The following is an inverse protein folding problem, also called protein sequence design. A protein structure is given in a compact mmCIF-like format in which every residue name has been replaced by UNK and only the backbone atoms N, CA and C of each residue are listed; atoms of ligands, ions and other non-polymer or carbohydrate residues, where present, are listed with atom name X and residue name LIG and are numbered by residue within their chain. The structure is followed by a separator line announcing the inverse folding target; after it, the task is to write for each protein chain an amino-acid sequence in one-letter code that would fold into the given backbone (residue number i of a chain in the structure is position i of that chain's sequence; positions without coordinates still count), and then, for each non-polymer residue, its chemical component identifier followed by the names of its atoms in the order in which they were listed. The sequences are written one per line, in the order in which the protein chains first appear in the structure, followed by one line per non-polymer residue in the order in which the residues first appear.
data_IF_475775210418
#
_entry.id   IF_475775210418
#
_cell.length_a   1.000
_cell.length_b   1.000
_cell.length_c   1.000
_cell.angle_alpha   90.00
_cell.angle_beta   90.00
_cell.angle_gamma   90.00
#
_symmetry.space_group_name_H-M   'P 1'
#
loop_
_entity.id
_entity.type
_entity.pdbx_description
1 polymer ?
#
# COMPACT_ATOMS: atom_id res chain seq x y z
N UNK A 1 -15.91 0.73 20.42
CA UNK A 1 -14.78 0.20 21.00
C UNK A 1 -14.25 0.22 19.89
N UNK A 2 -13.69 -0.92 19.09
CA UNK A 2 -13.22 -1.13 18.02
C UNK A 2 -13.80 -0.16 16.66
N UNK A 3 -15.25 0.42 17.11
CA UNK A 3 -15.52 1.27 15.38
C UNK A 3 -15.32 2.75 15.86
N UNK A 4 -15.63 3.21 17.61
CA UNK A 4 -15.25 4.35 18.24
C UNK A 4 -14.24 4.59 17.77
N UNK A 5 -12.91 3.63 17.90
CA UNK A 5 -11.55 4.22 17.66
C UNK A 5 -10.81 4.50 16.61
N UNK A 6 -11.68 3.09 15.51
CA UNK A 6 -11.24 3.51 14.00
C UNK A 6 -11.83 5.19 13.78
N UNK A 7 -12.61 5.29 13.69
CA UNK A 7 -13.31 7.02 13.52
C UNK A 7 -12.43 8.13 14.45
N UNK A 8 -12.16 7.59 15.90
CA UNK A 8 -11.54 8.84 16.30
C UNK A 8 -10.37 9.03 15.51
N UNK A 9 -9.65 7.54 14.70
CA UNK A 9 -8.27 7.52 14.36
C UNK A 9 -8.34 8.77 12.80
N UNK A 10 -9.82 8.32 12.42
CA UNK A 10 -9.97 9.09 10.87
C UNK A 10 -10.19 10.66 11.47
N UNK A 11 -10.82 10.74 12.90
CA UNK A 11 -10.96 12.07 13.12
C UNK A 11 -9.81 12.62 13.63
N UNK A 12 -8.67 11.88 13.83
CA UNK A 12 -7.38 12.76 13.95
C UNK A 12 -6.62 13.52 12.82
N UNK A 13 -7.34 12.29 11.73
CA UNK A 13 -6.67 12.99 10.16
C UNK A 13 -5.12 12.76 9.86
N UNK A 14 -4.40 11.71 10.45
CA UNK A 14 -3.34 11.68 10.36
C UNK A 14 -2.54 11.94 8.92
N UNK A 15 -1.39 11.90 9.07
CA UNK A 15 -0.48 12.01 7.58
C UNK A 15 -0.03 10.98 6.32
N UNK A 16 -0.71 9.87 7.22
CA UNK A 16 -0.42 8.49 6.97
C UNK A 16 -1.29 7.53 7.34
N UNK A 17 -1.63 6.16 7.21
CA UNK A 17 -1.88 5.24 8.15
C UNK A 17 -1.46 3.75 7.61
N UNK A 18 -0.99 2.55 8.07
CA UNK A 18 -0.85 1.33 8.34
C UNK A 18 -1.68 0.79 8.35
N UNK A 19 -1.67 -0.25 7.18
CA UNK A 19 -2.75 -1.51 6.73
C UNK A 19 -4.45 -1.23 6.60
N UNK A 20 -5.43 -0.34 7.21
CA UNK A 20 -6.65 0.11 7.01
C UNK A 20 -7.20 -1.03 6.46
N UNK A 21 -7.31 -2.48 7.48
CA UNK A 21 -7.62 -3.28 6.38
C UNK A 21 -9.71 -3.55 6.75
N UNK A 22 -10.19 -3.76 7.36
CA UNK A 22 -11.06 -4.45 8.31
C UNK A 22 -11.77 -3.09 9.23
N UNK A 23 -11.78 -2.27 8.47
CA UNK A 23 -12.39 -0.37 8.88
C UNK A 23 -13.91 -0.15 8.59
N UNK A 24 -14.61 0.23 9.27
CA UNK A 24 -16.12 1.36 9.07
C UNK A 24 -16.40 1.30 7.62
N UNK A 25 -17.50 1.57 6.85
CA UNK A 25 -17.53 2.23 5.54
C UNK A 25 -17.19 3.98 6.01
N UNK A 26 -18.01 4.36 6.92
CA UNK A 26 -17.55 5.75 7.40
C UNK A 26 -16.61 6.20 7.60
N UNK A 27 -15.43 5.57 7.43
CA UNK A 27 -13.59 5.91 8.37
C UNK A 27 -13.46 5.99 6.10
N UNK A 28 -13.84 5.28 5.38
CA UNK A 28 -13.85 5.55 3.92
C UNK A 28 -14.70 6.84 3.45
N UNK A 29 -15.43 6.81 3.87
CA UNK A 29 -15.70 8.16 3.53
C UNK A 29 -15.50 9.74 4.30
N UNK A 30 -15.39 9.66 5.18
CA UNK A 30 -14.11 10.97 5.74
C UNK A 30 -13.15 10.60 4.91
N UNK A 31 -11.69 9.47 4.49
CA UNK A 31 -10.39 9.64 4.13
C UNK A 31 -10.94 9.39 2.32
N UNK A 32 -11.78 9.85 1.68
CA UNK A 32 -11.96 10.05 0.13
C UNK A 32 -12.23 11.44 0.01
N UNK A 33 -12.39 12.20 1.07
CA UNK A 33 -12.73 13.62 1.05
C UNK A 33 -11.40 14.61 0.72
N UNK A 34 -10.15 13.86 2.03
CA UNK A 34 -9.55 13.94 1.68
C UNK A 34 -8.46 13.43 2.33
N UNK A 35 -7.61 12.25 0.95
CA UNK A 35 -6.71 11.17 0.99
C UNK A 35 -5.90 11.16 2.09
N UNK A 36 -6.02 10.47 3.17
CA UNK A 36 -4.63 9.67 3.70
C UNK A 36 -3.93 8.53 3.29
N UNK A 37 -2.35 8.95 3.09
CA UNK A 37 -1.69 7.36 2.14
C UNK A 37 -2.19 6.21 3.28
N UNK A 38 -2.03 5.05 2.26
CA UNK A 38 -2.18 3.60 3.19
C UNK A 38 -0.59 3.30 3.05
N UNK A 39 -0.54 2.84 4.27
CA UNK A 39 1.12 1.85 4.16
C UNK A 39 0.39 0.58 3.94
N UNK A 40 0.45 -0.39 2.94
CA UNK A 40 0.29 -1.44 2.58
C UNK A 40 1.41 -2.43 3.04
N UNK A 41 0.53 -4.04 4.24
CA UNK A 41 2.10 -5.15 4.05
C UNK A 41 1.08 -6.00 3.32
N UNK A 42 1.38 -6.53 1.92
CA UNK A 42 0.86 -7.78 1.41
C UNK A 42 0.84 -8.91 2.07
N UNK A 43 2.11 -9.10 2.59
CA UNK A 43 2.34 -10.52 3.19
C UNK A 43 1.98 -10.74 4.56
N UNK A 44 2.14 -9.81 5.32
CA UNK A 44 1.99 -9.43 6.78
C UNK A 44 0.07 -9.20 6.79
N UNK A 45 -0.38 -8.80 5.68
CA UNK A 45 -2.04 -8.82 6.03
C UNK A 45 -2.64 -10.39 4.96
N UNK A 46 -2.20 -11.13 4.33
CA UNK A 46 -2.31 -12.39 3.66
C UNK A 46 -2.17 -13.57 5.05
N UNK A 47 -0.75 -13.40 6.08
CA UNK A 47 -0.44 -14.14 6.59
C UNK A 47 -1.27 -13.81 8.27
N UNK A 48 -1.51 -12.39 8.48
CA UNK A 48 -2.31 -12.36 9.77
C UNK A 48 -3.80 -12.23 9.78
N UNK A 49 -4.29 -12.42 8.85
CA UNK A 49 -5.51 -12.38 8.48
C UNK A 49 -5.93 -14.14 7.92
N UNK A 50 -5.04 -14.52 7.88
CA UNK A 50 -5.48 -16.17 7.08
C UNK A 50 -6.12 -16.20 5.98
N UNK A 51 -5.80 -15.47 4.86
CA UNK A 51 -6.59 -15.18 3.74
C UNK A 51 -6.00 -16.09 2.84
N UNK A 52 -4.89 -16.90 3.28
CA UNK A 52 -4.75 -18.27 2.15
C UNK A 52 -5.92 -19.29 2.65
N UNK A 53 -5.82 -19.79 1.38
CA UNK A 53 -6.89 -21.31 1.63
C UNK A 53 -6.61 -22.47 2.59
N UNK A 54 -6.90 -22.49 3.74
CA UNK A 54 -5.97 -23.57 4.29
C UNK A 54 -5.10 -25.29 3.96
N UNK A 55 -5.22 -25.30 3.23
CA UNK A 55 -5.43 -26.44 2.26
C UNK A 55 -4.74 -26.53 0.90
N UNK A 56 -4.69 -25.36 -0.05
CA UNK A 56 -4.25 -25.79 -1.13
C UNK A 56 -3.38 -24.11 -1.66
N UNK A 57 -3.63 -22.97 -0.36
CA UNK A 57 -3.95 -21.66 -1.17
C UNK A 57 -2.03 -21.24 -0.45
N UNK A 58 -1.69 -20.39 -1.82
CA UNK A 58 -0.09 -19.71 -2.01
C UNK A 58 -0.36 -18.60 -1.12
N UNK A 59 0.14 -17.23 -1.53
CA UNK A 59 0.53 -15.80 -0.88
C UNK A 59 -0.50 -15.21 -1.89
N UNK A 60 -0.11 -15.61 -2.91
CA UNK A 60 -1.03 -14.78 -4.56
C UNK A 60 -2.51 -14.88 -4.05
N UNK A 61 -2.97 -16.40 -3.80
CA UNK A 61 -4.17 -16.57 -3.54
C UNK A 61 -4.94 -16.04 -2.78
N UNK A 62 -4.02 -15.66 -1.56
CA UNK A 62 -4.90 -15.21 -0.12
C UNK A 62 -4.90 -13.27 -0.53
N UNK A 63 -3.47 -13.06 -1.51
CA UNK A 63 -3.78 -11.40 -1.38
C UNK A 63 -4.77 -11.17 -2.86
N UNK A 64 -5.36 -12.02 -3.45
CA UNK A 64 -6.34 -12.11 -4.28
C UNK A 64 -7.85 -11.35 -3.17
N UNK A 65 -7.48 -11.87 -2.41
CA UNK A 65 -8.77 -12.28 -1.43
C UNK A 65 -8.59 -10.46 -0.22
N UNK A 66 -7.34 -9.91 -0.43
CA UNK A 66 -7.39 -8.24 0.02
C UNK A 66 -8.42 -7.93 0.22
N UNK A 67 -8.87 -7.43 1.69
CA UNK A 67 -10.22 -6.61 1.49
C UNK A 67 -10.44 -5.43 0.72
N UNK A 68 -9.43 -4.82 0.26
CA UNK A 68 -9.24 -3.34 -0.07
C UNK A 68 -8.28 -3.09 -1.12
N UNK A 69 -6.98 -3.96 -1.38
CA UNK A 69 -6.11 -3.50 -2.03
C UNK A 69 -6.26 -3.51 -3.23
N UNK A 70 -7.72 -4.62 -4.46
CA UNK A 70 -7.56 -4.26 -5.64
C UNK A 70 -8.67 -3.08 -5.85
N UNK A 71 -9.28 -1.86 -4.92
CA UNK A 71 -9.73 -0.94 -4.59
C UNK A 71 -8.84 0.17 -4.56
N UNK A 72 -8.23 -0.15 -4.20
CA UNK A 72 -7.04 1.10 -4.02
C UNK A 72 -6.04 0.91 -5.19
N UNK A 73 -5.41 -0.28 -5.62
CA UNK A 73 -5.05 0.18 -7.40
C UNK A 73 -6.11 0.48 -8.54
N UNK A 74 -7.11 0.36 -8.12
CA UNK A 74 -8.37 0.42 -9.43
C UNK A 74 -8.53 1.78 -9.32
N UNK A 75 -8.98 2.87 -7.74
CA UNK A 75 -9.10 4.24 -7.69
C UNK A 75 -7.30 5.33 -7.41
N UNK A 76 -6.51 4.35 -8.12
CA UNK A 76 -5.58 5.71 -7.81
C UNK A 76 -4.95 5.96 -6.25
N UNK A 77 -5.96 5.29 -5.14
CA UNK A 77 -5.81 5.31 -4.12
C UNK A 77 -4.61 5.63 -3.29
N UNK A 78 -3.70 6.69 -2.49
CA UNK A 78 -2.84 6.86 -2.44
C UNK A 78 -1.97 5.90 -1.12
N UNK A 79 -1.17 5.18 -2.16
CA UNK A 79 -0.48 3.97 -1.63
C UNK A 79 0.84 3.51 -1.93
N UNK A 80 1.16 3.03 -0.27
CA UNK A 80 3.00 2.11 -0.44
C UNK A 80 2.65 0.91 -0.48
N UNK A 81 3.64 0.09 -1.23
CA UNK A 81 3.83 -1.26 -0.52
C UNK A 81 4.83 -1.91 -0.16
N UNK A 82 4.64 -2.02 1.27
CA UNK A 82 5.91 -2.30 2.54
C UNK A 82 5.92 -4.00 2.80
N UNK A 83 6.96 -3.99 3.92
CA UNK A 83 7.57 -5.53 4.53
C UNK A 83 6.75 -5.65 6.05
N UNK A 84 6.06 -4.91 6.29
CA UNK A 84 5.88 -4.63 8.26
C UNK A 84 7.28 -5.12 8.42
N UNK A 85 7.32 -6.41 9.22
CA UNK A 85 8.35 -7.39 9.65
C UNK A 85 8.92 -8.62 8.66
N UNK A 86 9.59 -7.83 7.69
CA UNK A 86 10.50 -8.73 6.92
C UNK A 86 10.74 -10.09 7.74
N UNK A 87 11.70 -9.98 8.66
CA UNK A 87 12.32 -11.46 9.23
C UNK A 87 11.44 -12.20 9.76
N UNK A 88 10.22 -11.88 9.94
CA UNK A 88 9.22 -12.68 10.52
C UNK A 88 7.90 -13.24 9.52
N UNK A 89 7.92 -12.10 8.54
CA UNK A 89 7.36 -13.13 7.20
C UNK A 89 8.27 -13.29 6.25
N UNK A 90 9.27 -13.67 6.39
CA UNK A 90 10.44 -14.28 5.21
C UNK A 90 10.54 -13.69 4.15
N UNK A 91 9.96 -11.92 3.97
CA UNK A 91 9.77 -11.22 2.66
C UNK A 91 10.67 -10.07 2.54
N UNK A 92 11.13 -9.38 1.61
CA UNK A 92 11.32 -8.30 1.33
C UNK A 92 10.70 -7.49 0.27
N UNK A 93 11.29 -5.90 0.08
CA UNK A 93 10.93 -5.12 -0.50
C UNK A 93 10.47 -5.37 -2.01
N UNK A 94 11.34 -6.60 -2.63
CA UNK A 94 11.22 -6.49 -4.06
C UNK A 94 10.17 -7.87 -4.18
N UNK A 95 10.23 -8.62 -3.16
CA UNK A 95 9.12 -9.97 -3.26
C UNK A 95 7.81 -9.34 -3.07
N UNK A 96 7.61 -8.54 -1.94
CA UNK A 96 6.52 -7.76 -1.99
C UNK A 96 6.16 -6.94 -2.96
N UNK A 97 6.26 -6.34 -4.44
CA UNK A 97 6.43 -5.59 -5.24
C UNK A 97 5.73 -6.90 -6.32
N UNK A 98 6.91 -7.91 -6.57
CA UNK A 98 6.89 -8.84 -7.55
C UNK A 98 4.96 -9.68 -7.15
N UNK A 99 4.90 -10.23 -5.89
CA UNK A 99 3.39 -10.88 -5.63
C UNK A 99 2.73 -9.83 -5.98
N UNK A 100 2.62 -8.39 -5.84
CA UNK A 100 1.73 -7.59 -5.87
C UNK A 100 1.59 -7.62 -7.35
N UNK A 101 2.46 -7.26 -8.37
CA UNK A 101 2.25 -7.01 -9.77
C UNK A 101 2.19 -8.46 -10.68
N UNK A 102 2.18 -9.94 -10.28
CA UNK A 102 1.58 -10.98 -10.32
C UNK A 102 0.39 -11.05 -10.12
N UNK A 103 -0.21 -10.69 -8.69
CA UNK A 103 -1.46 -11.06 -8.46
C UNK A 103 -2.54 -10.50 -9.05
N UNK A 104 -2.08 -8.52 -9.50
CA UNK A 104 -3.33 -8.05 -9.67
C UNK A 104 -2.55 -7.50 -11.63
N UNK A 105 -2.08 -8.14 -12.07
CA UNK A 105 -1.36 -8.17 -13.41
C UNK A 105 -1.04 -6.95 -13.64
N UNK A 106 -0.11 -5.84 -12.82
CA UNK A 106 0.31 -4.96 -12.94
C UNK A 106 1.62 -4.36 -13.67
N UNK A 107 1.32 -3.90 -14.73
CA UNK A 107 2.23 -3.29 -15.57
C UNK A 107 3.83 -2.54 -14.93
N UNK A 108 4.98 -3.01 -15.41
CA UNK A 108 6.14 -2.42 -14.89
C UNK A 108 5.55 -0.30 -14.42
N UNK A 109 4.83 0.09 -15.33
CA UNK A 109 4.67 1.45 -15.67
C UNK A 109 4.28 1.50 -14.33
N UNK A 110 2.53 0.85 -14.14
CA UNK A 110 2.04 1.07 -13.19
C UNK A 110 2.55 0.96 -12.05
N UNK A 111 3.12 -0.14 -11.44
CA UNK A 111 4.43 -0.48 -10.10
C UNK A 111 5.11 0.67 -10.04
N UNK A 112 6.10 1.59 -10.95
CA UNK A 112 6.55 2.61 -11.09
C UNK A 112 5.84 3.92 -10.48
N UNK A 113 4.76 4.01 -11.08
CA UNK A 113 3.55 4.86 -10.74
C UNK A 113 3.20 5.01 -9.24
N UNK A 114 3.34 3.64 -8.95
CA UNK A 114 2.86 4.09 -7.53
C UNK A 114 4.02 4.22 -6.23
N UNK A 115 5.41 4.00 -7.01
CA UNK A 115 6.42 4.15 -6.06
C UNK A 115 6.43 5.79 -6.22
N UNK A 116 6.71 5.94 -7.55
CA UNK A 116 6.99 7.90 -7.41
C UNK A 116 5.62 8.54 -7.03
N UNK A 117 4.31 8.16 -6.78
CA UNK A 117 3.42 9.02 -6.05
C UNK A 117 3.84 8.46 -4.23
N UNK A 118 4.34 7.23 -3.81
CA UNK A 118 4.37 7.07 -2.46
C UNK A 118 5.40 8.10 -2.32
N UNK A 119 6.47 8.55 -3.15
CA UNK A 119 7.45 9.58 -2.29
C UNK A 119 7.29 10.51 -2.30
N UNK A 120 5.65 10.89 -2.69
CA UNK A 120 5.18 12.85 -2.32
C UNK A 120 4.58 11.99 -0.76
N UNK A 121 4.81 10.88 -0.07
CA UNK A 121 3.99 10.96 1.21
C UNK A 121 5.05 10.38 2.18
N UNK A 122 6.43 11.04 2.04
CA UNK A 122 7.53 10.74 2.77
C UNK A 122 7.24 12.07 3.61
N UNK A 123 7.90 11.55 5.33
CA UNK A 123 8.21 12.68 6.11
C UNK A 123 10.11 13.00 5.86
N UNK A 124 9.92 13.78 4.91
CA UNK A 124 11.36 14.48 4.79
C UNK A 124 10.39 16.24 4.63
N UNK A 125 10.79 17.26 5.54
CA UNK A 125 10.11 18.23 5.35
C UNK A 125 10.70 19.26 4.30
N UNK A 126 12.58 18.94 3.69
CA UNK A 126 13.23 19.48 2.85
C UNK A 126 12.84 19.25 1.50
N UNK A 127 11.77 20.47 1.11
CA UNK A 127 11.26 20.60 -0.08
C UNK A 127 12.43 20.14 -1.13
N UNK A 128 13.64 20.66 -1.18
CA UNK A 128 14.48 20.39 -2.03
C UNK A 128 15.28 18.77 -1.57
N UNK A 129 15.01 18.06 -0.66
CA UNK A 129 15.62 16.51 -0.61
C UNK A 129 14.18 16.14 -1.37
N UNK A 130 12.64 16.35 -1.26
CA UNK A 130 11.99 15.88 -1.54
C UNK A 130 11.95 15.72 -2.99
N UNK A 131 12.05 17.19 -3.95
CA UNK A 131 11.91 17.46 -5.57
C UNK A 131 13.36 16.74 -5.96
N UNK A 132 14.08 16.26 -5.04
CA UNK A 132 15.18 15.76 -5.86
C UNK A 132 15.23 14.31 -5.82
N UNK A 133 14.68 13.55 -5.27
CA UNK A 133 13.90 12.15 -4.72
C UNK A 133 12.98 12.19 -6.16
N UNK A 134 12.06 12.56 -5.61
CA UNK A 134 10.99 12.72 -7.01
C UNK A 134 11.61 12.74 -8.78
N UNK A 135 12.22 13.88 -8.89
CA UNK A 135 13.20 13.81 -10.01
C UNK A 135 13.65 12.83 -10.12
N UNK A 136 15.06 12.04 -9.43
CA UNK A 136 15.67 11.10 -9.50
C UNK A 136 15.07 9.67 -9.82
N UNK A 137 13.89 9.36 -9.41
CA UNK A 137 12.83 8.66 -9.49
C UNK A 137 12.08 8.61 -10.79
N UNK A 138 11.65 9.64 -11.23
CA UNK A 138 10.93 10.07 -12.77
C UNK A 138 12.23 9.52 -13.88
N UNK A 139 13.07 10.36 -13.32
CA UNK A 139 14.42 10.07 -14.62
C UNK A 139 14.40 8.16 -14.88
N UNK A 140 14.70 7.50 -13.71
CA UNK A 140 15.22 6.13 -13.34
C UNK A 140 13.49 5.62 -14.10
N UNK A 141 12.81 5.63 -13.56
CA UNK A 141 11.30 4.87 -13.81
C UNK A 141 11.02 5.24 -15.79
N UNK A 142 11.73 6.23 -16.00
CA UNK A 142 11.15 6.67 -17.86
C UNK A 142 12.56 5.91 -18.23
N UNK A 143 13.34 5.75 -17.68
CA UNK A 143 14.82 4.56 -18.35
C UNK A 143 14.06 3.14 -18.26
N UNK A 144 14.03 2.43 -16.90
CA UNK A 144 13.25 1.48 -17.12
C UNK A 144 11.48 0.62 -17.77
N UNK A 145 11.24 1.70 -17.69
CA UNK A 145 9.83 1.77 -18.41
C UNK A 145 9.92 2.87 -19.65
N UNK A 146 10.15 2.82 -20.53
CA UNK A 146 10.22 3.54 -21.78
C UNK A 146 8.89 3.83 -22.46
#
# INVERSE_FOLDING_TARGET
RAYDEAMAVASFHPDRIGHALFVPDDFWTLLNEDPVPVECCPTSNVMTLELTHHKYGNLEDGLRNHPQLSKWLETDYPLSINTDDPGVFLTNASSEWQMVANTFHLTKRRLADVVLRSSHHIFEPSLVIKTDLVQRLSERINILCP
#
